data_IF_849883762738
#
_entry.id   IF_849883762738
#
_cell.length_a   1.000
_cell.length_b   1.000
_cell.length_c   1.000
_cell.angle_alpha   90.00
_cell.angle_beta   90.00
_cell.angle_gamma   90.00
#
_symmetry.space_group_name_H-M   'P 1'
#
loop_
_entity.id
_entity.type
_entity.pdbx_description
1 polymer ?
#
# COMPACT_ATOMS: atom_id res chain seq x y z
N UNK A 1 15.40 -19.97 0.98
CA UNK A 1 14.92 -19.49 -0.07
C UNK A 1 14.52 -17.80 0.30
N UNK A 2 15.14 -17.22 -0.53
CA UNK A 2 14.92 -15.73 -0.49
C UNK A 2 13.11 -15.73 -0.50
N UNK A 3 12.82 -15.04 0.23
CA UNK A 3 11.22 -14.81 -0.47
C UNK A 3 10.79 -13.75 -1.35
N UNK A 4 9.94 -13.61 -2.54
CA UNK A 4 9.34 -13.08 -3.18
C UNK A 4 8.82 -11.45 -2.41
N UNK A 5 9.16 -10.59 -2.85
CA UNK A 5 9.37 -9.27 -2.64
C UNK A 5 8.01 -8.49 -3.47
N UNK A 6 7.18 -8.25 -2.34
CA UNK A 6 5.63 -7.40 -2.87
C UNK A 6 5.95 -5.54 -2.24
N UNK A 7 5.11 -5.29 -3.50
CA UNK A 7 4.78 -3.80 -2.91
C UNK A 7 3.50 -3.18 -2.49
N UNK A 8 2.64 -3.37 -1.53
CA UNK A 8 1.67 -3.15 -1.18
C UNK A 8 1.26 -1.65 -1.10
N UNK A 9 0.32 -1.08 -2.00
CA UNK A 9 -0.45 -0.10 -2.45
C UNK A 9 -1.53 0.32 -1.40
N UNK A 10 -2.32 1.16 -0.97
CA UNK A 10 -3.16 1.97 -0.17
C UNK A 10 -4.50 1.31 -0.41
N UNK A 11 -5.13 0.62 -1.53
CA UNK A 11 -6.15 -0.04 -1.60
C UNK A 11 -6.21 -1.34 -1.08
N UNK A 12 -4.97 -1.78 -1.19
CA UNK A 12 -5.11 -3.62 -0.35
C UNK A 12 -4.75 -3.21 0.98
N UNK A 13 -4.45 -2.00 1.66
CA UNK A 13 -4.59 -2.05 2.97
C UNK A 13 -5.68 -1.39 3.33
N UNK A 14 -6.62 -0.73 2.43
CA UNK A 14 -7.59 0.12 2.67
C UNK A 14 -8.62 -0.84 2.23
N UNK A 15 -8.69 -1.92 2.05
CA UNK A 15 -9.39 -3.52 1.95
C UNK A 15 -9.61 -4.23 3.22
N UNK A 16 -8.83 -3.91 4.37
CA UNK A 16 -8.49 -4.98 5.11
C UNK A 16 -9.91 -4.52 6.26
N UNK A 17 -10.11 -3.35 6.07
CA UNK A 17 -11.17 -2.85 6.88
C UNK A 17 -12.58 -2.66 6.20
N UNK A 18 -12.59 -2.91 4.88
CA UNK A 18 -14.07 -2.49 4.18
C UNK A 18 -14.95 -2.95 4.52
N UNK A 19 -16.21 -2.63 5.21
CA UNK A 19 -17.40 -2.94 5.38
C UNK A 19 -18.54 -3.10 4.62
N UNK A 20 -18.41 -2.13 3.47
CA UNK A 20 -19.12 -1.89 1.86
C UNK A 20 -18.80 -3.04 1.15
N UNK A 21 -17.67 -4.03 1.39
CA UNK A 21 -17.18 -5.45 0.24
C UNK A 21 -16.91 -6.42 1.80
N UNK A 22 -17.42 -7.02 2.34
CA UNK A 22 -17.61 -8.13 3.36
C UNK A 22 -16.50 -9.06 2.49
N UNK A 23 -16.39 -9.30 1.33
CA UNK A 23 -15.47 -10.38 0.58
C UNK A 23 -14.81 -10.13 0.59
N UNK A 24 -14.26 -9.30 -0.04
CA UNK A 24 -12.86 -8.37 -0.35
C UNK A 24 -12.32 -8.54 0.79
N UNK A 25 -12.80 -7.67 2.20
CA UNK A 25 -12.27 -7.91 3.57
C UNK A 25 -11.70 -9.02 3.85
N UNK A 26 -12.57 -10.13 4.06
CA UNK A 26 -12.44 -10.78 4.63
C UNK A 26 -11.01 -11.77 3.72
N UNK A 27 -10.94 -11.83 2.41
CA UNK A 27 -10.10 -12.66 2.00
C UNK A 27 -8.44 -11.94 2.14
N UNK A 28 -8.48 -10.60 2.14
CA UNK A 28 -7.53 -9.46 2.40
C UNK A 28 -7.09 -9.67 4.11
N UNK A 29 -8.15 -9.85 4.93
CA UNK A 29 -7.78 -10.41 6.19
C UNK A 29 -7.09 -11.50 6.20
N UNK A 30 -7.51 -12.79 5.70
CA UNK A 30 -7.00 -14.07 5.56
C UNK A 30 -5.58 -14.21 4.77
N UNK A 31 -5.44 -13.22 3.90
CA UNK A 31 -4.41 -13.66 3.09
C UNK A 31 -2.98 -12.84 4.28
N UNK A 32 -3.67 -11.31 4.76
CA UNK A 32 -2.40 -10.71 5.55
C UNK A 32 -2.41 -11.31 6.74
N UNK A 33 -2.87 -12.32 7.39
CA UNK A 33 -2.75 -13.20 8.71
C UNK A 33 -1.56 -14.84 8.24
N UNK A 34 -2.08 -15.20 7.47
CA UNK A 34 -1.61 -16.11 6.54
C UNK A 34 -0.61 -16.46 5.80
N UNK A 35 -0.74 -15.35 4.39
CA UNK A 35 0.15 -15.31 3.51
C UNK A 35 0.96 -14.28 3.34
N UNK A 36 0.89 -12.75 3.73
CA UNK A 36 1.85 -11.97 3.72
C UNK A 36 3.20 -12.74 4.80
N UNK A 37 3.22 -13.35 5.60
CA UNK A 37 4.17 -13.52 6.14
C UNK A 37 5.46 -14.31 5.20
N UNK A 38 4.43 -14.92 4.17
CA UNK A 38 5.28 -16.10 3.17
C UNK A 38 6.23 -14.76 2.12
N UNK A 39 6.12 -13.40 2.45
CA UNK A 39 7.04 -12.26 1.35
C UNK A 39 7.59 -10.89 2.25
N UNK A 40 8.56 -10.98 1.28
CA UNK A 40 8.87 -9.33 2.24
C UNK A 40 8.20 -8.11 1.53
N UNK A 41 7.38 -7.47 2.52
CA UNK A 41 6.24 -6.82 1.81
C UNK A 41 6.92 -5.48 2.07
N UNK A 42 6.35 -4.57 1.40
CA UNK A 42 7.13 -3.12 1.53
C UNK A 42 6.14 -2.05 1.08
N UNK A 43 5.93 -0.92 1.90
CA UNK A 43 5.21 0.38 0.62
C UNK A 43 5.98 1.19 1.04
N UNK A 44 5.27 2.39 0.08
CA UNK A 44 5.72 3.93 0.23
C UNK A 44 5.62 4.84 0.99
N UNK A 45 6.42 5.74 1.37
CA UNK A 45 5.75 7.20 2.19
C UNK A 45 4.54 7.41 1.27
N UNK A 46 3.97 7.12 0.02
CA UNK A 46 2.76 8.15 -0.73
C UNK A 46 1.77 7.31 0.16
N UNK A 47 1.89 5.90 0.80
CA UNK A 47 0.80 5.10 1.06
C UNK A 47 0.60 5.51 2.48
N UNK A 48 1.49 5.95 3.18
CA UNK A 48 1.20 6.22 4.91
C UNK A 48 0.39 7.42 4.04
N UNK A 49 0.83 8.61 3.42
CA UNK A 49 0.33 10.00 3.33
C UNK A 49 -0.85 9.78 2.78
N UNK A 50 -1.15 8.75 1.88
CA UNK A 50 -2.81 8.25 1.85
C UNK A 50 -3.84 8.20 2.91
N UNK A 51 -3.20 7.42 3.63
CA UNK A 51 -4.10 6.86 4.43
C UNK A 51 -4.03 7.79 5.72
N UNK A 52 -2.87 8.71 5.84
CA UNK A 52 -3.17 9.85 6.74
C UNK A 52 -4.17 11.03 6.63
N UNK A 53 -4.70 10.54 5.71
CA UNK A 53 -6.04 11.03 4.66
C UNK A 53 -7.48 10.74 5.32
N UNK A 54 -7.32 9.97 5.45
CA UNK A 54 -8.34 8.88 5.54
C UNK A 54 -9.68 9.63 7.29
N UNK A 55 -10.28 9.19 7.09
CA UNK A 55 -10.92 9.84 9.01
C UNK A 55 -10.65 8.97 9.86
N UNK A 56 -10.98 9.33 11.01
CA UNK A 56 -11.03 8.35 11.98
C UNK A 56 -12.44 7.60 12.86
N UNK A 57 -12.27 6.18 12.74
CA UNK A 57 -11.25 5.37 13.12
C UNK A 57 -10.28 4.73 12.06
N UNK A 58 -10.31 4.78 10.84
CA UNK A 58 -10.25 4.12 10.16
C UNK A 58 -8.57 4.28 9.76
N UNK A 59 -7.86 5.54 9.66
CA UNK A 59 -6.93 6.12 9.90
C UNK A 59 -5.94 5.48 10.65
N UNK A 60 -6.06 5.55 11.81
CA UNK A 60 -4.96 5.28 13.02
C UNK A 60 -5.20 3.90 13.03
N UNK A 61 -6.48 3.11 12.56
CA UNK A 61 -6.34 1.73 12.40
C UNK A 61 -5.41 1.19 11.37
N UNK A 62 -4.98 1.88 10.02
CA UNK A 62 -4.93 1.02 9.02
C UNK A 62 -3.23 1.65 9.40
N UNK A 63 -2.75 2.91 10.07
CA UNK A 63 -1.56 3.00 10.20
C UNK A 63 -1.09 2.30 11.36
N UNK A 64 -1.70 1.93 12.36
CA UNK A 64 -1.38 0.93 13.37
C UNK A 64 -1.18 -0.78 12.38
N UNK A 65 -1.69 -1.07 11.24
CA UNK A 65 -1.66 -2.19 10.62
C UNK A 65 -0.24 -2.52 9.91
N UNK A 66 0.01 -1.32 9.22
CA UNK A 66 1.10 -0.73 8.77
C UNK A 66 2.49 -0.82 9.07
N UNK A 67 2.42 -0.31 10.45
CA UNK A 67 3.48 -0.09 11.02
C UNK A 67 4.82 -0.33 11.06
N UNK A 68 4.84 -1.51 11.20
CA UNK A 68 6.12 -2.49 11.02
C UNK A 68 6.08 -3.25 9.75
N UNK A 69 5.65 -2.49 8.70
CA UNK A 69 5.99 -2.74 7.02
C UNK A 69 7.15 -1.99 6.78
N UNK A 70 8.35 -2.39 5.84
CA UNK A 70 9.47 -1.13 5.83
C UNK A 70 9.12 -0.47 4.86
N UNK A 71 8.94 0.68 4.36
CA UNK A 71 9.32 2.11 3.32
C UNK A 71 10.17 2.09 2.50
N UNK A 72 9.86 1.94 1.42
CA UNK A 72 10.94 2.25 0.43
C UNK A 72 11.12 3.59 -0.02
N UNK A 73 11.96 3.72 0.15
CA UNK A 73 12.64 5.40 -0.21
C UNK A 73 12.21 5.75 -1.32
N UNK A 74 11.42 7.34 -1.48
CA UNK A 74 11.25 7.51 -2.75
C UNK A 74 12.63 8.53 -3.45
N UNK A 75 13.44 8.07 -4.12
CA UNK A 75 14.41 8.65 -4.38
C UNK A 75 14.33 9.39 -5.55
N UNK A 76 15.52 10.38 -6.19
CA UNK A 76 15.26 11.40 -7.40
C UNK A 76 14.90 10.53 -8.49
N UNK A 77 15.61 9.32 -8.50
CA UNK A 77 15.40 8.54 -9.67
C UNK A 77 13.98 8.14 -10.05
N UNK A 78 13.14 7.97 -8.88
CA UNK A 78 11.56 7.01 -8.92
C UNK A 78 10.79 8.81 -9.67
N UNK A 79 11.22 9.43 -9.10
CA UNK A 79 11.10 10.85 -9.19
C UNK A 79 10.54 11.24 -11.07
N UNK A 80 12.01 10.84 -11.20
CA UNK A 80 12.58 11.13 -12.86
C UNK A 80 11.84 10.28 -13.62
N UNK A 81 11.70 9.01 -13.63
CA UNK A 81 10.88 8.11 -13.90
C UNK A 81 9.35 8.46 -13.95
N UNK A 82 9.09 8.26 -12.55
CA UNK A 82 7.29 9.05 -12.79
C UNK A 82 6.75 10.19 -13.65
N UNK A 83 7.96 11.49 -13.74
CA UNK A 83 7.72 12.72 -14.61
C UNK A 83 7.68 12.01 -16.02
N UNK A 84 9.04 11.19 -16.48
CA UNK A 84 8.96 10.49 -17.43
C UNK A 84 8.10 9.56 -18.10
N UNK A 85 6.83 9.16 -17.56
CA UNK A 85 5.87 8.70 -17.56
C UNK A 85 4.72 9.84 -17.93
N UNK A 86 4.61 10.42 -17.17
CA UNK A 86 3.86 11.79 -17.53
C UNK A 86 3.94 12.08 -19.00
N UNK A 87 5.14 12.49 -19.35
CA UNK A 87 6.06 13.30 -20.20
C UNK A 87 5.27 12.93 -21.40
N UNK A 88 5.40 11.68 -21.31
CA UNK A 88 4.91 10.73 -22.10
C UNK A 88 3.62 10.10 -22.84
N UNK A 89 2.46 10.67 -21.98
CA UNK A 89 0.83 10.64 -22.02
C UNK A 89 0.82 9.40 -21.12
N UNK A 90 1.77 8.38 -20.72
CA UNK A 90 1.21 7.17 -20.34
C UNK A 90 0.60 7.24 -18.87
N UNK A 91 0.69 8.23 -18.15
CA UNK A 91 -0.51 8.42 -17.51
C UNK A 91 -0.83 10.31 -17.28
N UNK A 92 -1.99 10.63 -16.75
CA UNK A 92 -2.46 11.86 -16.55
C UNK A 92 -2.19 12.53 -15.53
N UNK A 93 -1.48 13.82 -15.39
CA UNK A 93 -1.86 14.38 -14.29
C UNK A 93 -2.81 15.20 -14.12
N UNK A 94 -3.90 14.31 -12.28
CA UNK A 94 -5.25 15.02 -12.00
C UNK A 94 -4.84 16.12 -11.83
#
# INVERSE_FOLDING_TARGET
>A
MAKISIYLETSVIGAYLDNEDPFRRDLTIRWWEHERPLYDAYISPLVVRELERMREPRRQAYLNLIRDIPQLEITEEVGILAEGYIARGIFQRK
#
